data_IF_622625498205
#
_entry.id   IF_622625498205
#
_cell.length_a   1.000
_cell.length_b   1.000
_cell.length_c   1.000
_cell.angle_alpha   90.00
_cell.angle_beta   90.00
_cell.angle_gamma   90.00
#
_symmetry.space_group_name_H-M   'P 1'
#
loop_
_entity.id
_entity.type
_entity.pdbx_description
1 polymer ?
#
# COMPACT_ATOMS: atom_id res chain seq x y z
N UNK A 1 6.83 17.34 4.15
CA UNK A 1 5.63 17.13 3.63
C UNK A 1 5.00 17.02 4.96
N UNK A 2 4.12 17.46 5.45
CA UNK A 2 2.81 17.37 5.99
C UNK A 2 2.95 15.34 6.08
N UNK A 3 2.76 14.63 6.70
CA UNK A 3 2.23 13.27 6.55
C UNK A 3 0.86 12.77 5.45
N UNK A 4 0.97 12.11 4.53
CA UNK A 4 -0.08 12.61 3.36
C UNK A 4 -1.44 12.11 4.00
N UNK A 5 -0.59 10.55 5.11
CA UNK A 5 -1.87 10.13 5.33
C UNK A 5 -3.18 11.06 6.48
N UNK A 6 -2.57 12.11 6.81
CA UNK A 6 -2.72 13.10 7.67
C UNK A 6 -3.58 13.97 6.73
N UNK A 7 -3.99 13.97 5.32
CA UNK A 7 -4.03 14.85 4.12
C UNK A 7 -5.90 14.58 4.43
N UNK A 8 -6.82 15.28 4.54
CA UNK A 8 -8.10 15.32 3.98
C UNK A 8 -8.59 15.62 2.69
N UNK A 9 -7.66 16.07 2.00
CA UNK A 9 -7.92 16.82 0.50
C UNK A 9 -7.95 15.25 -0.55
N UNK A 10 -8.78 15.16 -0.97
CA UNK A 10 -8.79 13.90 -2.09
C UNK A 10 -8.11 14.23 -3.08
N UNK A 11 -8.35 15.39 -3.81
CA UNK A 11 -7.38 16.01 -4.62
C UNK A 11 -5.83 16.00 -4.49
N UNK A 12 -5.17 16.16 -3.12
CA UNK A 12 -3.47 15.81 -3.37
C UNK A 12 -3.49 14.34 -3.40
N UNK A 13 -4.35 13.23 -2.67
CA UNK A 13 -4.33 11.82 -2.94
C UNK A 13 -4.21 11.50 -4.60
N UNK A 14 -5.48 12.40 -4.98
CA UNK A 14 -5.58 11.97 -6.54
C UNK A 14 -4.16 12.70 -6.91
N UNK A 15 -3.57 13.43 -7.06
CA UNK A 15 -1.98 14.25 -7.88
C UNK A 15 -1.39 12.86 -7.67
N UNK A 16 -1.23 12.54 -6.28
CA UNK A 16 0.10 11.48 -5.86
C UNK A 16 -0.37 10.65 -6.71
N UNK A 17 -1.30 9.77 -6.89
CA UNK A 17 -1.70 8.55 -7.27
C UNK A 17 -1.61 8.67 -8.86
N UNK A 18 -1.89 9.47 -9.49
CA UNK A 18 -1.47 9.63 -11.01
C UNK A 18 -0.01 9.81 -11.55
N UNK A 19 1.06 10.37 -10.51
CA UNK A 19 2.28 10.57 -10.03
C UNK A 19 2.70 9.30 -9.73
N UNK A 20 1.94 8.07 -9.58
CA UNK A 20 2.40 6.85 -9.05
C UNK A 20 3.50 6.26 -10.13
N UNK A 21 3.59 6.04 -11.67
CA UNK A 21 4.31 5.63 -12.46
C UNK A 21 5.62 6.40 -12.61
N UNK A 22 5.64 7.65 -12.45
CA UNK A 22 6.64 8.22 -12.82
C UNK A 22 7.75 8.17 -11.34
N UNK A 23 7.14 8.06 -10.58
CA UNK A 23 8.07 7.69 -9.03
C UNK A 23 8.40 5.61 -9.25
N UNK A 24 7.72 5.49 -9.90
CA UNK A 24 8.13 4.18 -9.91
C UNK A 24 9.46 4.00 -11.33
N UNK A 25 9.22 4.59 -12.45
CA UNK A 25 10.25 4.44 -13.17
C UNK A 25 11.61 5.30 -12.46
N UNK A 26 11.22 6.61 -12.28
CA UNK A 26 12.64 7.44 -11.75
C UNK A 26 13.38 6.32 -10.47
N UNK A 27 12.73 5.79 -9.89
CA UNK A 27 13.32 4.72 -8.65
C UNK A 27 13.60 3.69 -9.73
N UNK A 28 13.31 3.30 -10.39
CA UNK A 28 13.43 1.99 -11.47
C UNK A 28 14.86 2.59 -12.23
N UNK A 29 14.89 3.68 -12.69
CA UNK A 29 16.51 4.34 -13.36
C UNK A 29 17.50 4.57 -12.50
N UNK A 30 17.20 5.32 -10.77
CA UNK A 30 17.58 5.70 -10.14
C UNK A 30 18.99 4.29 -9.34
N UNK A 31 18.03 3.12 -9.32
CA UNK A 31 18.34 2.57 -8.11
C UNK A 31 17.91 0.81 -8.72
N UNK A 32 16.73 0.30 -8.90
CA UNK A 32 16.39 -0.68 -8.95
C UNK A 32 15.71 -0.87 -10.42
N UNK A 33 16.73 -1.27 -11.72
CA UNK A 33 16.29 -1.27 -13.39
C UNK A 33 15.04 -2.62 -13.42
N UNK A 34 14.95 -3.12 -12.46
CA UNK A 34 13.57 -4.87 -12.39
C UNK A 34 12.71 -4.07 -12.10
N UNK A 35 11.91 -2.64 -11.59
CA UNK A 35 11.08 -2.14 -10.54
C UNK A 35 9.98 -2.38 -11.39
N UNK A 36 10.36 -1.32 -12.68
CA UNK A 36 9.52 -1.09 -13.58
C UNK A 36 8.68 -2.03 -13.90
N UNK A 37 9.19 -3.22 -14.47
CA UNK A 37 8.86 -4.26 -15.12
C UNK A 37 7.74 -5.69 -14.60
N UNK A 38 8.73 -5.54 -12.78
CA UNK A 38 8.22 -6.10 -11.66
C UNK A 38 6.77 -5.61 -11.02
N UNK A 39 6.32 -4.49 -11.61
CA UNK A 39 5.73 -3.76 -10.85
C UNK A 39 4.57 -3.44 -11.63
N UNK A 40 4.45 -3.38 -12.88
CA UNK A 40 3.54 -3.38 -14.18
C UNK A 40 3.11 -4.87 -13.92
N UNK A 41 3.60 -5.78 -14.00
CA UNK A 41 3.35 -7.05 -13.67
C UNK A 41 2.27 -7.34 -12.84
N UNK A 42 2.70 -6.94 -11.20
CA UNK A 42 2.29 -7.29 -10.55
C UNK A 42 0.61 -6.20 -9.84
N UNK A 43 0.98 -4.98 -10.18
CA UNK A 43 -0.42 -4.07 -10.62
C UNK A 43 -1.44 -4.50 -11.81
N UNK A 44 -0.92 -5.46 -12.72
CA UNK A 44 -2.04 -4.90 -14.33
C UNK A 44 -2.21 -6.78 -14.40
N UNK A 45 -0.48 -7.34 -14.52
CA UNK A 45 -1.20 -8.88 -15.11
C UNK A 45 -1.54 -10.01 -14.14
N UNK A 46 -1.26 -9.86 -13.15
CA UNK A 46 -0.85 -10.72 -11.73
C UNK A 46 -2.62 -10.90 -11.42
N UNK A 47 -3.41 -9.77 -10.92
CA UNK A 47 -4.78 -9.54 -10.81
C UNK A 47 -5.84 -9.91 -12.03
N UNK A 48 -5.38 -9.69 -13.25
CA UNK A 48 -5.93 -10.14 -13.92
C UNK A 48 -5.63 -12.23 -14.57
N UNK A 49 -4.79 -12.48 -14.35
CA UNK A 49 -4.48 -13.97 -14.15
C UNK A 49 -5.11 -14.73 -12.44
N UNK A 50 -4.90 -14.29 -11.78
CA UNK A 50 -6.16 -14.55 -10.52
C UNK A 50 -7.77 -14.87 -11.14
N UNK A 51 -8.24 -13.90 -11.33
CA UNK A 51 -9.47 -13.18 -11.90
C UNK A 51 -9.66 -14.16 -13.11
N UNK A 52 -9.07 -14.55 -13.68
CA UNK A 52 -9.11 -15.38 -15.27
C UNK A 52 -9.28 -17.07 -14.77
N UNK A 53 -8.92 -17.48 -13.66
CA UNK A 53 -9.43 -18.78 -13.23
C UNK A 53 -10.24 -19.07 -12.48
N UNK A 54 -11.32 -19.92 -12.64
CA UNK A 54 -12.55 -20.18 -11.66
C UNK A 54 -12.40 -19.89 -10.05
N UNK A 55 -11.58 -20.68 -9.98
CA UNK A 55 -11.15 -21.02 -8.69
C UNK A 55 -10.47 -19.94 -7.86
N UNK A 56 -9.95 -18.96 -8.48
CA UNK A 56 -9.19 -17.87 -7.86
C UNK A 56 -8.30 -18.18 -6.85
N UNK A 57 -6.74 -18.52 -8.14
CA UNK A 57 -5.20 -18.77 -7.07
C UNK A 57 -4.23 -18.23 -7.53
N UNK A 58 -3.15 -17.91 -7.12
CA UNK A 58 -1.92 -18.25 -7.51
C UNK A 58 -1.03 -19.84 -7.90
N UNK A 59 -0.03 -19.55 -9.02
CA UNK A 59 1.10 -20.40 -8.61
C UNK A 59 2.17 -20.19 -8.00
N UNK A 60 3.15 -21.97 -7.94
CA UNK A 60 4.21 -20.94 -7.31
C UNK A 60 5.02 -19.98 -8.51
N UNK A 61 5.42 -20.10 -9.61
CA UNK A 61 5.89 -18.99 -10.42
C UNK A 61 5.44 -17.75 -10.39
N UNK A 62 3.90 -17.40 -9.80
CA UNK A 62 3.83 -16.33 -9.33
C UNK A 62 3.77 -15.55 -8.07
N UNK A 63 3.97 -16.96 -6.98
CA UNK A 63 4.57 -16.80 -6.03
C UNK A 63 6.27 -16.37 -5.36
N UNK A 64 6.86 -16.93 -6.55
CA UNK A 64 8.10 -16.50 -6.73
C UNK A 64 8.30 -14.97 -7.63
N UNK A 65 7.46 -14.68 -8.54
CA UNK A 65 7.73 -12.79 -8.92
C UNK A 65 7.17 -12.27 -7.99
N UNK A 66 6.06 -12.87 -7.16
CA UNK A 66 5.35 -11.71 -6.16
C UNK A 66 6.79 -11.54 -5.23
N UNK A 67 7.14 -12.36 -4.55
CA UNK A 67 8.24 -12.27 -3.44
C UNK A 67 9.71 -11.47 -4.03
N UNK A 68 9.96 -11.69 -5.79
CA UNK A 68 11.46 -11.07 -6.18
C UNK A 68 10.45 -9.38 -6.49
N UNK A 69 9.44 -9.35 -6.71
CA UNK A 69 8.66 -7.74 -6.70
C UNK A 69 8.49 -7.35 -5.24
N UNK A 70 7.97 -8.27 -4.55
CA UNK A 70 8.11 -7.48 -2.86
C UNK A 70 9.59 -6.96 -2.78
N UNK A 71 10.42 -7.86 -2.68
CA UNK A 71 11.76 -7.79 -2.33
C UNK A 71 12.43 -6.82 -3.37
N UNK A 72 12.41 -6.40 -4.54
CA UNK A 72 12.57 -5.18 -5.48
C UNK A 72 12.39 -3.65 -4.64
N UNK A 73 10.78 -3.87 -4.81
CA UNK A 73 10.37 -2.99 -4.52
C UNK A 73 10.83 -2.31 -2.81
N UNK A 74 10.84 -3.18 -1.57
CA UNK A 74 10.82 -2.58 -0.50
C UNK A 74 12.61 -3.04 0.06
N UNK A 75 12.36 -3.50 1.00
CA UNK A 75 14.14 -4.03 0.97
C UNK A 75 14.51 -5.49 1.23
N UNK A 76 15.59 -5.47 0.80
CA UNK A 76 16.10 -6.97 0.08
C UNK A 76 16.21 -8.21 1.01
N UNK A 77 15.85 -9.00 0.83
CA UNK A 77 15.62 -10.13 1.87
C UNK A 77 15.62 -11.66 1.11
N UNK A 78 16.79 -12.08 0.80
CA UNK A 78 17.52 -13.09 0.07
C UNK A 78 16.44 -14.39 0.72
N UNK A 79 16.58 -14.39 1.85
CA UNK A 79 16.27 -15.90 2.65
C UNK A 79 14.51 -16.11 2.48
N UNK A 80 14.05 -15.24 2.16
CA UNK A 80 12.58 -15.01 2.04
C UNK A 80 11.91 -15.92 0.31
N UNK A 81 12.88 -15.34 -0.77
CA UNK A 81 12.69 -15.97 -1.54
C UNK A 81 13.25 -17.29 -1.81
N UNK A 82 14.43 -17.57 -1.27
CA UNK A 82 14.44 -18.72 -1.16
C UNK A 82 13.39 -20.27 -0.47
N UNK A 83 12.85 -19.39 0.51
CA UNK A 83 12.21 -20.32 1.26
C UNK A 83 10.51 -20.14 0.31
N UNK A 84 10.28 -18.85 0.11
CA UNK A 84 8.83 -19.26 -0.86
C UNK A 84 8.94 -20.08 -1.93
N UNK A 85 10.18 -20.27 -2.76
CA UNK A 85 10.92 -20.78 -3.82
C UNK A 85 10.33 -22.88 -3.65
N UNK A 86 10.86 -22.78 -2.27
CA UNK A 86 10.27 -23.81 -1.27
C UNK A 86 9.54 -24.61 -1.45
N UNK A 87 8.28 -23.90 -1.72
CA UNK A 87 7.34 -24.37 -1.47
C UNK A 87 6.38 -25.35 -2.58
N UNK A 88 5.69 -26.40 -2.46
CA UNK A 88 5.32 -26.98 -3.80
C UNK A 88 3.65 -26.58 -4.74
N UNK A 89 4.04 -26.93 -5.79
CA UNK A 89 2.86 -26.05 -6.44
C UNK A 89 1.49 -26.08 -6.22
N UNK A 90 0.81 -27.63 -5.92
CA UNK A 90 -0.18 -27.69 -4.89
C UNK A 90 -0.36 -27.04 -3.91
N UNK A 91 0.31 -27.09 -3.05
CA UNK A 91 0.51 -26.62 -2.20
C UNK A 91 0.02 -24.87 -2.01
N UNK A 92 0.80 -24.26 -2.98
CA UNK A 92 0.75 -22.71 -3.20
C UNK A 92 -0.78 -22.71 -3.49
N UNK A 93 -1.40 -22.90 -5.02
CA UNK A 93 -2.96 -23.25 -5.44
C UNK A 93 -3.56 -23.60 -4.27
N UNK A 94 -3.31 -24.76 -3.63
CA UNK A 94 -4.64 -25.07 -2.56
C UNK A 94 -4.52 -24.01 -1.15
N UNK A 95 -3.42 -23.62 -0.95
CA UNK A 95 -3.60 -22.37 0.39
C UNK A 95 -3.92 -20.81 -0.06
N UNK A 96 -3.76 -20.83 -1.65
CA UNK A 96 -4.50 -19.41 -2.19
C UNK A 96 -5.48 -19.39 -2.73
N UNK A 97 -5.86 -20.56 -2.82
CA UNK A 97 -7.87 -20.46 -3.19
C UNK A 97 -8.39 -20.76 -1.53
N UNK A 98 -8.09 -21.40 -0.55
CA UNK A 98 -8.63 -21.03 0.61
C UNK A 98 -8.70 -20.02 0.77
N UNK A 99 -7.12 -19.68 0.81
CA UNK A 99 -7.28 -17.66 1.08
C UNK A 99 -8.65 -17.23 0.79
N UNK A 100 -8.52 -17.24 -0.79
CA UNK A 100 -9.27 -15.68 -1.64
C UNK A 100 -10.45 -16.35 -1.22
N UNK A 101 -10.67 -17.67 -1.10
CA UNK A 101 -12.32 -17.88 -0.42
C UNK A 101 -12.98 -17.29 0.50
N UNK A 102 -11.93 -17.31 1.19
CA UNK A 102 -12.04 -16.82 3.23
C UNK A 102 -13.08 -15.37 2.93
N UNK A 103 -12.48 -14.90 2.13
CA UNK A 103 -12.83 -13.26 1.54
C UNK A 103 -14.38 -13.12 1.66
N UNK A 104 -15.25 -12.01 2.53
CA UNK A 104 -14.36 -11.05 3.24
C UNK A 104 -13.55 -11.16 4.80
N UNK A 105 -13.42 -12.47 5.19
CA UNK A 105 -12.34 -12.65 6.74
C UNK A 105 -10.81 -12.40 6.34
N UNK A 106 -10.20 -11.47 6.24
CA UNK A 106 -9.14 -11.04 5.78
C UNK A 106 -8.20 -11.79 6.75
N UNK A 107 -8.29 -11.69 8.19
CA UNK A 107 -8.00 -12.63 8.78
C UNK A 107 -7.33 -13.89 8.54
N UNK A 108 -8.74 -14.85 8.82
CA UNK A 108 -8.37 -15.92 8.47
C UNK A 108 -7.60 -16.20 7.38
N UNK A 109 -7.64 -15.41 5.65
CA UNK A 109 -7.05 -15.38 4.54
C UNK A 109 -5.83 -14.75 4.68
N UNK A 110 -4.84 -14.51 5.58
CA UNK A 110 -3.60 -13.47 5.96
C UNK A 110 -3.03 -15.36 6.64
N UNK A 111 -3.90 -15.97 7.50
CA UNK A 111 -3.28 -16.44 8.51
C UNK A 111 -3.49 -18.39 7.47
N UNK A 112 -4.82 -18.12 6.60
CA UNK A 112 -3.95 -19.84 5.40
C UNK A 112 -2.74 -19.46 4.70
N UNK A 113 -2.80 -18.03 4.16
CA UNK A 113 -1.51 -18.07 3.72
C UNK A 113 -0.14 -17.92 3.78
N UNK A 114 -0.49 -17.41 5.43
CA UNK A 114 0.79 -17.79 6.14
C UNK A 114 1.42 -19.01 6.27
N UNK A 115 0.38 -20.08 6.22
CA UNK A 115 0.94 -21.51 6.22
C UNK A 115 1.80 -21.52 5.39
N UNK A 116 2.20 -21.17 4.22
CA UNK A 116 3.02 -20.98 3.13
C UNK A 116 4.53 -20.83 3.92
N UNK A 117 5.46 -21.78 3.55
CA UNK A 117 7.00 -21.32 3.57
C UNK A 117 7.63 -19.67 3.19
N UNK A 118 8.23 -18.96 3.81
CA UNK A 118 8.43 -17.42 3.66
C UNK A 118 7.31 -16.44 3.29
N UNK A 119 5.65 -17.40 3.52
CA UNK A 119 4.81 -16.20 3.47
C UNK A 119 4.69 -15.98 4.78
N UNK A 120 4.75 -14.77 5.41
CA UNK A 120 4.44 -13.89 6.43
C UNK A 120 3.54 -13.66 6.54
N UNK A 121 2.52 -12.14 7.17
CA UNK A 121 1.44 -11.50 6.83
C UNK A 121 1.64 -9.93 6.23
N UNK A 122 2.82 -9.53 6.00
CA UNK A 122 3.77 -8.94 4.65
C UNK A 122 3.35 -9.18 3.59
N UNK A 123 3.56 -10.77 3.09
CA UNK A 123 3.53 -11.38 2.04
C UNK A 123 2.31 -12.04 1.76
N UNK A 124 1.49 -11.93 2.77
CA UNK A 124 -0.07 -12.57 2.53
C UNK A 124 -1.10 -11.48 2.09
N UNK A 125 -0.28 -10.09 2.69
CA UNK A 125 -1.36 -8.88 2.23
C UNK A 125 -0.92 -8.63 0.84
N UNK A 126 0.10 -9.03 0.12
CA UNK A 126 0.48 -8.74 -0.91
C UNK A 126 0.06 -9.81 -2.16
N UNK A 127 -0.65 -10.84 -1.79
CA UNK A 127 -1.26 -11.43 -2.56
C UNK A 127 -2.70 -11.08 -2.07
N UNK A 128 -3.29 -10.84 -1.26
CA UNK A 128 -4.67 -10.79 -1.23
C UNK A 128 -4.88 -9.19 -2.06
N UNK A 129 -3.75 -8.09 -1.58
CA UNK A 129 -3.64 -6.92 -2.53
C UNK A 129 -3.93 -6.87 -3.72
N UNK A 130 -3.72 -8.10 -4.63
CA UNK A 130 -3.87 -8.21 -5.92
C UNK A 130 -4.56 -9.06 -6.03
N UNK A 131 -5.83 -9.67 -5.56
CA UNK A 131 -6.52 -10.42 -5.55
C UNK A 131 -7.98 -9.26 -5.32
N UNK A 132 -8.06 -8.55 -4.24
CA UNK A 132 -9.48 -8.27 -3.82
C UNK A 132 -8.70 -6.41 -3.24
N UNK A 133 -8.26 -5.96 -3.89
CA UNK A 133 -7.62 -4.27 -3.60
C UNK A 133 -8.39 -3.67 -3.43
N UNK A 134 -9.77 -3.63 -3.01
CA UNK A 134 -11.25 -2.99 -2.53
C UNK A 134 -10.99 -3.39 -1.22
N UNK A 135 -10.85 -4.38 -1.12
CA UNK A 135 -10.77 -4.79 0.22
C UNK A 135 -9.39 -4.70 1.34
N UNK A 136 -8.52 -4.90 0.84
CA UNK A 136 -7.00 -5.21 1.31
C UNK A 136 -6.16 -4.07 0.83
N UNK A 137 -4.82 -4.25 1.86
CA UNK A 137 -3.55 -2.97 1.27
C UNK A 137 -2.14 -3.87 1.17
N UNK A 138 -1.68 -4.36 0.20
CA UNK A 138 0.03 -4.16 0.77
C UNK A 138 0.27 -4.17 1.72
N UNK A 139 0.90 -4.76 2.86
CA UNK A 139 2.07 -3.71 4.02
C UNK A 139 3.12 -3.88 3.88
N UNK A 140 3.39 -2.48 2.60
CA UNK A 140 4.90 -2.06 1.99
C UNK A 140 5.58 -1.45 4.06
N UNK A 141 6.37 -1.38 3.79
CA UNK A 141 7.52 -0.57 5.02
C UNK A 141 7.04 0.48 5.16
N UNK A 142 7.26 1.15 3.58
CA UNK A 142 6.84 2.80 3.13
C UNK A 142 5.57 3.39 3.40
N UNK A 143 4.80 2.45 3.29
CA UNK A 143 3.01 2.79 3.63
C UNK A 143 2.93 2.76 5.53
N UNK A 144 3.52 1.41 6.06
CA UNK A 144 2.92 1.29 7.64
C UNK A 144 3.61 2.23 8.02
N UNK A 145 5.03 2.73 7.66
CA UNK A 145 5.51 3.59 8.25
C UNK A 145 5.33 4.88 8.19
N UNK A 146 4.47 5.56 7.40
CA UNK A 146 3.37 6.43 6.90
C UNK A 146 2.17 6.69 7.98
N UNK A 147 2.04 5.74 8.17
CA UNK A 147 0.40 5.40 9.09
C UNK A 147 0.83 5.99 10.22
N UNK A 148 0.08 6.91 11.02
CA UNK A 148 0.45 7.12 12.74
C UNK A 148 0.03 6.49 13.40
N UNK A 149 0.53 5.69 14.30
CA UNK A 149 0.54 4.77 15.65
C UNK A 149 0.65 3.72 14.99
N UNK A 150 1.47 3.35 14.25
CA UNK A 150 2.00 2.09 13.53
C UNK A 150 3.67 1.85 13.91
N UNK A 151 3.79 2.70 14.52
CA UNK A 151 5.94 2.75 14.59
C UNK A 151 6.00 2.28 16.13
N UNK A 152 6.68 0.87 16.18
CA UNK A 152 7.68 0.59 15.51
C UNK A 152 6.77 -0.55 14.61
N UNK A 153 6.69 -0.22 12.98
CA UNK A 153 6.19 -1.75 12.49
C UNK A 153 6.63 -2.97 12.62
N UNK A 154 5.63 -3.85 12.98
CA UNK A 154 5.89 -5.29 13.08
C UNK A 154 5.23 -6.52 12.25
N UNK A 155 5.82 -7.17 11.61
CA UNK A 155 4.93 -8.29 10.72
C UNK A 155 3.84 -9.15 11.59
N UNK A 156 3.36 -9.04 12.34
CA UNK A 156 1.80 -9.92 12.87
C UNK A 156 0.85 -9.60 12.56
N UNK A 157 0.37 -10.62 12.10
CA UNK A 157 -1.48 -10.74 11.74
C UNK A 157 -1.90 -9.69 12.60
N UNK A 158 -1.92 -9.16 13.96
CA UNK A 158 -2.48 -8.07 14.65
C UNK A 158 -2.35 -7.11 14.19
N UNK A 159 -0.82 -6.72 13.88
CA UNK A 159 -0.39 -5.08 13.18
C UNK A 159 -1.04 -5.26 11.91
N UNK A 160 -1.41 -6.02 11.21
CA UNK A 160 -1.69 -5.86 9.58
C UNK A 160 -3.01 -5.54 9.76
N UNK A 161 -4.04 -6.21 10.44
CA UNK A 161 -4.92 -5.52 10.82
C UNK A 161 -5.31 -4.24 11.51
N UNK A 162 -4.42 -3.58 12.07
CA UNK A 162 -4.70 -2.70 12.52
C UNK A 162 -4.17 -1.27 11.45
N UNK A 163 -3.72 -1.87 10.61
CA UNK A 163 -2.76 -1.07 9.25
C UNK A 163 -4.09 -0.83 8.52
N UNK A 164 -4.46 -2.18 8.14
CA UNK A 164 -5.82 -2.04 6.88
C UNK A 164 -7.20 -1.52 7.67
N UNK A 165 -7.07 -1.63 8.74
CA UNK A 165 -8.78 -1.13 9.63
C UNK A 165 -8.32 0.73 8.93
N UNK A 166 -6.96 1.00 10.03
CA UNK A 166 -6.63 2.72 9.75
C UNK A 166 -7.12 3.01 8.08
N UNK A 167 -6.26 2.04 7.10
CA UNK A 167 -5.93 2.10 5.28
C UNK A 167 -8.05 2.17 4.53
N UNK A 168 -8.62 1.49 5.61
CA UNK A 168 -10.13 1.47 4.84
C UNK A 168 -10.95 2.49 5.61
N UNK A 169 -10.59 3.09 6.79
CA UNK A 169 -11.25 4.13 7.44
C UNK A 169 -10.77 5.52 6.57
N UNK A 170 -9.56 5.49 6.20
CA UNK A 170 -8.93 6.66 5.78
C UNK A 170 -9.44 6.94 3.77
N UNK A 171 -9.87 5.31 3.35
CA UNK A 171 -10.53 5.26 1.85
C UNK A 171 -12.23 5.77 1.86
N UNK A 172 -12.64 5.84 2.87
CA UNK A 172 -14.08 5.74 3.42
C UNK A 172 -13.99 7.60 3.63
N UNK A 173 -13.26 8.23 4.14
CA UNK A 173 -12.70 9.41 4.06
C UNK A 173 -12.72 10.12 2.67
N UNK A 174 -12.11 9.44 2.17
CA UNK A 174 -11.71 10.29 0.74
C UNK A 174 -12.94 10.32 -0.13
N UNK A 175 -13.22 8.83 0.01
CA UNK A 175 -14.94 8.52 -0.77
C UNK A 175 -16.03 9.47 -0.54
N UNK A 176 -15.62 9.76 0.44
CA UNK A 176 -17.06 11.01 0.85
C UNK A 176 -16.70 12.11 0.40
N UNK A 177 -15.82 12.63 -0.11
CA UNK A 177 -15.34 14.15 -0.37
C UNK A 177 -15.01 13.96 -2.00
N UNK A 178 -14.59 12.73 -2.41
CA UNK A 178 -13.84 12.88 -4.28
C UNK A 178 -15.47 12.44 -4.80
N UNK A 179 -15.85 12.82 -5.92
CA UNK A 179 -16.86 12.81 -6.57
C UNK A 179 -16.57 11.26 -7.63
N UNK A 180 -15.47 10.93 -7.72
CA UNK A 180 -15.15 9.40 -8.28
C UNK A 180 -15.31 8.61 -7.36
N UNK A 181 -15.40 8.61 -6.25
CA UNK A 181 -15.55 7.63 -5.08
C UNK A 181 -15.25 6.73 -5.49
N UNK A 182 -13.62 6.51 -5.53
CA UNK A 182 -12.91 5.25 -6.15
C UNK A 182 -11.57 4.74 -4.97
N UNK A 183 -11.61 5.23 -4.21
CA UNK A 183 -10.50 5.16 -3.53
C UNK A 183 -10.47 3.80 -2.49
N UNK A 184 -9.94 3.20 -2.79
CA UNK A 184 -9.56 1.51 -2.07
C UNK A 184 -7.98 1.73 -1.20
N UNK A 185 -8.11 0.76 -0.21
CA UNK A 185 -7.08 0.54 0.78
C UNK A 185 -5.57 0.42 -0.15
N UNK A 186 -5.91 -0.34 -1.44
CA UNK A 186 -4.52 -0.40 -2.26
C UNK A 186 -4.28 0.84 -3.05
N UNK A 187 -4.99 1.41 -3.54
CA UNK A 187 -5.00 2.84 -3.52
C UNK A 187 -3.91 3.94 -2.85
N UNK A 188 -4.11 3.50 -1.94
CA UNK A 188 -3.59 4.93 -0.87
C UNK A 188 -2.41 3.92 -0.40
N UNK A 189 -2.40 2.55 -0.66
CA UNK A 189 -0.87 2.13 -0.48
C UNK A 189 0.37 2.45 -1.39
N UNK A 190 -0.53 2.65 -2.74
CA UNK A 190 0.98 3.13 -3.65
C UNK A 190 0.93 4.61 -3.47
N UNK A 191 -0.41 5.39 -3.37
CA UNK A 191 0.18 6.98 -2.81
C UNK A 191 1.13 7.10 -1.87
N UNK A 192 1.04 5.86 -0.74
CA UNK A 192 1.96 6.28 0.48
C UNK A 192 3.29 5.85 0.01
N UNK A 193 3.54 4.86 -0.42
CA UNK A 193 4.56 4.50 -1.06
C UNK A 193 5.31 5.35 -2.00
N UNK A 194 4.73 5.62 -2.96
CA UNK A 194 4.98 6.19 -4.20
C UNK A 194 5.77 8.12 -2.87
N UNK A 195 4.70 8.60 -2.11
CA UNK A 195 5.33 9.52 -1.42
C UNK A 195 6.37 9.34 -0.51
N UNK A 196 6.57 8.34 0.25
CA UNK A 196 7.99 7.90 1.03
C UNK A 196 9.06 7.71 0.49
N UNK A 197 8.73 6.85 -0.98
CA UNK A 197 9.93 6.51 -1.68
C UNK A 197 10.45 7.92 -2.51
N UNK A 198 9.38 8.75 -2.93
CA UNK A 198 10.26 9.91 -3.83
C UNK A 198 11.16 10.60 -2.92
N UNK A 199 10.58 11.14 -1.26
CA UNK A 199 11.01 11.74 -0.02
C UNK A 199 12.26 11.13 0.04
N UNK A 200 12.38 9.82 -0.06
CA UNK A 200 13.91 9.08 0.69
C UNK A 200 14.93 9.17 -0.51
N UNK A 201 14.16 9.13 -1.84
CA UNK A 201 15.02 9.31 -2.75
C UNK A 201 15.54 10.77 -3.33
N UNK A 202 14.85 11.54 -2.80
CA UNK A 202 14.65 13.22 -2.91
C UNK A 202 14.44 13.04 -4.61
N UNK A 203 13.39 12.50 -5.14
CA UNK A 203 12.91 12.60 -6.47
C UNK A 203 12.21 13.89 -6.61
N UNK A 204 12.26 14.46 -7.83
CA UNK A 204 11.46 15.79 -8.43
C UNK A 204 10.29 15.75 -8.57
N UNK A 205 9.46 14.36 -9.18
CA UNK A 205 8.41 13.86 -9.06
C UNK A 205 7.41 14.21 -8.71
N UNK A 206 7.37 14.90 -7.35
CA UNK A 206 6.34 15.38 -6.35
C UNK A 206 6.67 16.68 -5.59
N UNK A 207 7.20 17.41 -6.43
CA UNK A 207 7.91 18.76 -5.94
C UNK A 207 7.27 19.84 -5.84
N UNK A 208 6.41 19.76 -7.15
CA UNK A 208 5.19 20.46 -7.05
C UNK A 208 3.77 20.50 -6.02
N UNK A 209 3.28 19.39 -5.77
CA UNK A 209 2.72 19.04 -4.58
C UNK A 209 3.04 19.90 -3.33
N UNK A 210 4.39 20.20 -3.44
CA UNK A 210 4.61 20.62 -1.97
C UNK A 210 4.59 22.17 -1.83
N UNK A 211 4.13 23.00 -3.03
CA UNK A 211 4.01 24.63 -3.45
C UNK A 211 2.41 25.16 -3.02
N UNK A 212 1.35 24.16 -2.49
CA UNK A 212 -0.02 24.28 -1.96
C UNK A 212 -0.01 25.08 -0.51
N UNK A 213 0.84 25.11 0.01
CA UNK A 213 0.70 24.80 1.25
C UNK A 213 1.15 26.71 2.03
N UNK A 214 0.34 27.59 0.90
CA UNK A 214 0.93 29.08 1.39
C UNK A 214 -0.53 29.64 1.39
N UNK A 215 -1.59 29.47 1.76
CA UNK A 215 -2.80 30.57 2.79
C UNK A 215 -3.09 29.60 3.56
N UNK A 216 -2.31 29.93 4.73
CA UNK A 216 -2.82 30.08 5.82
C UNK A 216 -3.57 31.37 6.27
N UNK A 217 -5.03 31.41 5.66
CA UNK A 217 -6.14 32.29 6.22
C UNK A 217 -5.56 32.89 7.78
N UNK A 218 -5.28 33.41 7.97
CA UNK A 218 -5.19 34.78 9.21
C UNK A 218 -6.36 34.92 9.86
N UNK A 219 -7.25 34.11 10.41
CA UNK A 219 -8.13 34.72 11.27
C UNK A 219 -8.45 34.28 12.80
N UNK A 220 -7.69 34.80 13.23
CA UNK A 220 -8.46 35.55 14.79
C UNK A 220 -7.42 36.74 15.44
N UNK A 221 -7.91 37.55 14.97
CA UNK A 221 -7.19 38.73 15.74
C UNK A 221 -8.77 39.57 16.32
N UNK A 222 -9.64 39.03 17.57
CA UNK A 222 -10.00 39.95 17.81
C UNK A 222 -9.89 40.58 18.88
N UNK A 223 -9.66 42.14 18.73
CA UNK A 223 -9.55 43.23 19.95
C UNK A 223 -9.98 43.31 21.15
N UNK A 224 -10.00 42.37 21.80
CA UNK A 224 -10.63 42.23 23.75
C UNK A 224 -10.46 44.07 24.19
N UNK A 225 -11.59 44.20 24.28
CA UNK A 225 -11.84 45.78 24.79
C UNK A 225 -11.60 45.75 26.10
N UNK A 226 -10.73 46.83 26.99
CA UNK A 226 -10.85 46.29 28.45
C UNK A 226 -11.92 47.35 28.46
N UNK A 227 -12.41 47.00 29.42
CA UNK A 227 -13.40 47.81 30.24
C UNK A 227 -12.60 48.34 31.47
N UNK A 228 -12.65 49.54 31.50
CA UNK A 228 -12.29 50.53 32.71
C UNK A 228 -13.53 50.77 33.59
N UNK A 229 -13.56 50.48 34.36
CA UNK A 229 -14.57 50.79 35.76
C UNK A 229 -13.99 52.05 36.86
N UNK A 230 -14.41 53.06 36.88
CA UNK A 230 -14.82 53.84 37.37
C UNK A 230 -15.19 53.83 38.74
#
# INVERSE_FOLDING_TARGET
>A
MAALFGCGEAEVWRRVYEKYWDVVEATAKAKKPKLLQLDKWYQEELPALILSRPDKHITLSELKMLMEWKLTRGKFRPRLQQLAASNGEDAVQKRSRTALGLLPDVPAAVAELSSLKGVGPATASAVLAAAAPALTAFMSDEAAESVPGLQPVQYTAKHYALYLDKMAAQAAKLNRVDPQQDWTPHRLELCLWATATATKLQLPVLEDLKGGDTQTSDCDQRPTKKLKTA
#
